data_IF_791286578207
#
_entry.id   IF_791286578207
#
_cell.length_a   1.000
_cell.length_b   1.000
_cell.length_c   1.000
_cell.angle_alpha   90.00
_cell.angle_beta   90.00
_cell.angle_gamma   90.00
#
_symmetry.space_group_name_H-M   'P 1'
#
loop_
_entity.id
_entity.type
_entity.pdbx_description
1 polymer ?
#
# COMPACT_ATOMS: atom_id res chain seq x y z
N UNK A 1 -3.02 -7.19 -9.99
CA UNK A 1 -3.98 -6.79 -8.50
C UNK A 1 -3.87 -5.04 -8.34
N UNK A 2 -4.57 -4.70 -8.26
CA UNK A 2 -5.40 -3.54 -8.06
C UNK A 2 -4.46 -2.57 -7.20
N UNK A 3 -4.06 -1.67 -7.26
CA UNK A 3 -3.00 -0.84 -6.74
C UNK A 3 -3.58 0.36 -6.45
N UNK A 4 -4.34 1.19 -5.16
CA UNK A 4 -4.82 2.07 -5.03
C UNK A 4 -3.85 3.51 -3.90
N UNK A 5 -3.72 4.63 -4.40
CA UNK A 5 -2.72 5.40 -3.59
C UNK A 5 -3.25 5.53 -2.35
N UNK A 6 -3.20 5.85 -1.25
CA UNK A 6 -4.28 6.31 -0.15
C UNK A 6 -3.19 7.57 0.74
N UNK A 7 -4.23 8.66 0.71
CA UNK A 7 -3.58 9.81 1.19
C UNK A 7 -3.96 10.20 3.08
N UNK A 8 -4.88 9.45 3.10
CA UNK A 8 -6.09 9.80 4.68
C UNK A 8 -6.78 8.22 5.20
N UNK A 9 -7.02 7.58 5.63
CA UNK A 9 -7.62 7.15 6.42
C UNK A 9 -9.17 6.86 5.81
N UNK A 10 -9.68 7.88 5.26
CA UNK A 10 -11.12 7.79 4.45
C UNK A 10 -10.27 7.25 3.24
N UNK A 11 -9.61 7.37 2.12
CA UNK A 11 -9.32 6.70 1.25
C UNK A 11 -9.13 5.56 1.22
N UNK A 12 -8.61 4.95 2.13
CA UNK A 12 -7.74 3.67 2.37
C UNK A 12 -9.03 2.92 3.13
N UNK A 13 -10.42 3.19 3.51
CA UNK A 13 -11.52 2.63 3.98
C UNK A 13 -12.68 2.27 2.68
N UNK A 14 -12.45 3.87 1.98
CA UNK A 14 -13.08 3.54 0.63
C UNK A 14 -12.74 2.55 -0.53
N UNK A 15 -11.23 2.47 -0.69
CA UNK A 15 -10.57 1.36 -1.23
C UNK A 15 -11.22 -0.07 -0.65
N UNK A 16 -11.27 -0.24 0.19
CA UNK A 16 -11.54 -2.02 1.28
C UNK A 16 -12.71 -1.69 1.28
N UNK A 17 -13.86 -1.14 1.23
CA UNK A 17 -15.25 -0.87 1.37
C UNK A 17 -15.49 -1.92 -0.23
N UNK A 18 -14.93 -1.12 -1.31
CA UNK A 18 -15.00 -1.39 -2.22
C UNK A 18 -14.77 -3.01 -2.68
N UNK A 19 -12.99 -3.01 -2.43
CA UNK A 19 -12.76 -4.50 -2.40
C UNK A 19 -13.23 -5.68 -1.81
N UNK A 20 -14.50 -5.33 -0.45
CA UNK A 20 -15.07 -6.06 0.24
C UNK A 20 -16.05 -6.70 -0.43
N UNK A 21 -16.91 -5.46 -1.31
CA UNK A 21 -17.71 -5.72 -1.71
C UNK A 21 -18.09 -6.21 -3.32
N UNK A 22 -16.87 -6.28 -3.77
CA UNK A 22 -16.17 -6.71 -5.48
C UNK A 22 -15.81 -8.14 -5.02
N UNK A 23 -15.48 -8.73 -3.40
CA UNK A 23 -14.35 -9.93 -2.97
C UNK A 23 -13.15 -9.87 -3.74
N UNK A 24 -12.81 -9.23 -3.79
CA UNK A 24 -11.31 -8.42 -5.11
C UNK A 24 -10.52 -8.04 -4.32
N UNK A 25 -9.43 -8.83 -4.48
CA UNK A 25 -8.34 -8.33 -3.49
C UNK A 25 -7.70 -6.59 -3.78
N UNK A 26 -7.42 -6.04 -3.03
CA UNK A 26 -6.47 -4.46 -3.22
C UNK A 26 -5.44 -4.07 -2.68
N UNK A 27 -4.65 -3.55 -3.26
CA UNK A 27 -2.97 -3.22 -2.66
C UNK A 27 -3.36 -1.66 -2.56
N UNK A 28 -3.09 -1.32 -1.03
CA UNK A 28 -2.87 0.37 -0.99
C UNK A 28 -1.62 0.48 -0.48
N UNK A 29 -1.04 1.73 -1.49
CA UNK A 29 0.48 2.14 -1.68
C UNK A 29 0.30 3.72 -1.17
N UNK A 30 1.22 3.91 -0.20
CA UNK A 30 1.30 5.57 0.51
C UNK A 30 2.18 6.33 -0.93
N UNK A 31 1.87 7.40 -0.84
CA UNK A 31 2.66 8.20 -1.57
C UNK A 31 3.91 8.41 -1.88
N UNK A 32 4.82 8.91 -2.70
CA UNK A 32 6.09 8.47 -2.76
C UNK A 32 6.64 9.55 -1.75
N UNK A 33 7.86 8.94 -1.31
CA UNK A 33 8.16 9.32 0.15
C UNK A 33 7.37 9.22 1.10
N UNK A 34 6.16 9.32 1.61
CA UNK A 34 5.48 9.00 2.37
C UNK A 34 5.98 8.63 4.05
N UNK A 35 6.73 7.69 4.21
CA UNK A 35 7.41 7.31 5.23
C UNK A 35 8.12 8.25 6.28
N UNK A 36 8.45 9.62 5.04
CA UNK A 36 9.85 10.57 5.44
C UNK A 36 8.82 11.84 6.11
N UNK A 37 7.24 11.88 5.71
CA UNK A 37 6.49 12.97 5.71
C UNK A 37 5.72 12.43 7.01
N UNK A 38 4.67 11.30 6.68
CA UNK A 38 3.84 10.81 8.36
C UNK A 38 4.50 9.88 9.30
N UNK A 39 5.21 8.97 8.77
CA UNK A 39 6.17 8.22 9.38
C UNK A 39 5.50 6.69 9.05
N UNK A 40 6.23 5.71 9.16
CA UNK A 40 5.48 4.25 9.58
C UNK A 40 4.78 3.82 10.27
N UNK A 41 4.94 4.26 11.13
CA UNK A 41 3.69 3.89 12.44
C UNK A 41 2.51 5.08 12.02
N UNK A 42 2.67 6.24 11.37
CA UNK A 42 1.29 6.28 10.96
C UNK A 42 0.10 6.52 9.90
N UNK A 43 1.18 5.47 9.09
CA UNK A 43 0.27 4.89 7.72
C UNK A 43 -0.03 3.46 8.38
N UNK A 44 0.75 3.08 8.74
CA UNK A 44 0.59 1.30 9.61
C UNK A 44 -1.05 1.53 10.63
N UNK A 45 -0.72 2.20 11.36
CA UNK A 45 -2.20 2.83 12.20
C UNK A 45 -3.53 2.94 10.92
N UNK A 46 -3.04 3.81 10.01
CA UNK A 46 -4.41 3.62 9.17
C UNK A 46 -4.76 2.86 8.41
N UNK A 47 -3.74 1.54 7.87
CA UNK A 47 -3.91 0.34 7.18
C UNK A 47 -5.02 -0.54 8.14
N UNK A 48 -4.33 -0.44 9.60
CA UNK A 48 -5.02 -0.93 10.22
C UNK A 48 -6.41 -1.16 10.82
N UNK A 49 -6.79 0.59 11.47
CA UNK A 49 -7.83 1.20 11.58
C UNK A 49 -9.34 0.76 10.34
N UNK A 50 -8.57 0.79 9.08
CA UNK A 50 -9.34 0.71 7.80
C UNK A 50 -9.66 -0.78 7.59
N UNK A 51 -8.97 -1.55 7.79
CA UNK A 51 -9.18 -3.16 7.97
C UNK A 51 -9.75 -3.75 8.64
N UNK A 52 -10.10 -2.90 10.33
CA UNK A 52 -10.67 -3.50 11.56
C UNK A 52 -12.11 -2.83 11.27
N UNK A 53 -12.44 -1.98 9.97
CA UNK A 53 -13.65 -1.88 9.52
C UNK A 53 -14.31 -2.38 8.56
N UNK A 54 -13.14 -3.28 7.56
CA UNK A 54 -13.66 -3.75 6.57
C UNK A 54 -13.02 -5.38 7.11
N UNK A 55 -13.25 -5.78 8.10
CA UNK A 55 -12.46 -7.36 7.43
C UNK A 55 -12.36 -8.23 6.45
N UNK A 56 -13.52 -8.44 6.10
CA UNK A 56 -13.58 -8.91 5.05
C UNK A 56 -13.17 -8.50 3.50
N UNK A 57 -12.28 -7.22 3.50
CA UNK A 57 -11.66 -6.87 2.21
C UNK A 57 -10.31 -8.16 2.91
N UNK A 58 -9.65 -8.25 1.40
CA UNK A 58 -8.64 -9.17 1.32
C UNK A 58 -7.28 -7.65 0.61
N UNK A 59 -6.68 -7.49 1.77
CA UNK A 59 -5.65 -6.05 1.27
C UNK A 59 -3.81 -6.27 1.62
N UNK A 60 -3.54 -5.88 0.40
CA UNK A 60 -2.00 -5.97 0.94
C UNK A 60 -1.29 -4.26 0.66
N UNK A 61 -0.75 -4.32 1.55
CA UNK A 61 -0.05 -2.99 1.87
C UNK A 61 1.50 -2.42 1.42
N UNK A 62 1.65 -1.45 0.61
CA UNK A 62 3.18 -1.05 0.61
C UNK A 62 3.22 0.51 1.12
N UNK A 63 4.38 0.46 1.86
CA UNK A 63 4.77 1.88 2.45
C UNK A 63 6.33 2.07 1.30
N UNK A 64 6.00 3.69 0.66
CA UNK A 64 7.11 3.95 0.33
C UNK A 64 7.76 4.53 0.96
N UNK A 65 9.35 4.11 0.91
CA UNK A 65 10.11 4.67 2.04
C UNK A 65 11.02 5.70 1.07
N UNK A 66 11.24 5.95 0.29
CA UNK A 66 11.91 6.85 -0.82
C UNK A 66 12.95 5.87 -0.71
N UNK A 67 13.69 6.76 -0.70
CA UNK A 67 15.43 6.14 -0.19
C UNK A 67 16.22 6.46 0.70
N UNK A 68 15.33 6.20 1.52
CA UNK A 68 15.78 6.06 2.91
C UNK A 68 15.74 4.53 3.75
N UNK A 69 16.88 4.00 3.57
CA UNK A 69 17.02 2.71 4.26
C UNK A 69 17.31 2.59 5.54
N UNK A 70 16.80 3.48 6.54
CA UNK A 70 16.99 3.36 7.84
C UNK A 70 15.75 4.00 8.32
N UNK A 71 14.45 4.47 7.82
CA UNK A 71 13.38 4.01 7.47
C UNK A 71 12.76 3.06 7.13
N UNK A 72 13.40 2.58 6.49
CA UNK A 72 12.44 1.33 6.29
C UNK A 72 13.00 -0.30 7.35
N UNK A 73 13.70 -0.22 7.28
CA UNK A 73 14.15 -0.76 8.73
C UNK A 73 13.27 -0.42 9.73
N UNK A 74 12.95 0.54 10.36
CA UNK A 74 11.92 0.90 11.10
C UNK A 74 10.56 0.37 10.88
N UNK A 75 10.38 0.78 9.71
CA UNK A 75 9.02 0.21 9.38
C UNK A 75 8.88 -1.14 9.22
N UNK A 76 9.73 -2.11 8.83
CA UNK A 76 10.00 -3.18 9.09
C UNK A 76 9.72 -3.88 10.67
N UNK A 77 10.54 -3.13 11.36
CA UNK A 77 10.29 -3.31 12.78
C UNK A 77 8.93 -3.13 13.45
N UNK A 78 8.35 -2.10 13.14
CA UNK A 78 6.94 -1.73 13.52
C UNK A 78 5.38 -2.73 12.73
N UNK A 79 6.20 -3.77 11.79
CA UNK A 79 4.93 -4.53 11.39
C UNK A 79 4.94 -4.49 9.79
N UNK A 80 5.88 -3.29 8.95
CA UNK A 80 5.00 -3.39 7.15
C UNK A 80 6.31 -4.70 7.03
N UNK A 81 5.43 -5.35 5.99
CA UNK A 81 6.18 -6.43 5.07
C UNK A 81 6.18 -5.90 3.82
N UNK A 82 5.52 -5.27 3.02
CA UNK A 82 6.21 -4.70 1.87
C UNK A 82 6.35 -3.02 1.71
N UNK A 83 7.60 -3.00 0.68
CA UNK A 83 8.33 -1.69 1.10
C UNK A 83 8.62 -1.22 -0.27
N UNK A 84 8.43 -0.10 -0.77
CA UNK A 84 9.82 0.66 -1.67
C UNK A 84 10.87 1.34 -1.16
N UNK A 85 11.75 0.73 -1.75
CA UNK A 85 13.02 1.59 -1.18
C UNK A 85 13.36 1.57 -2.94
N UNK A 86 14.12 2.82 -3.42
CA UNK A 86 15.22 3.98 -4.36
C UNK A 86 16.58 3.91 -3.77
N UNK A 87 16.95 4.10 -4.11
CA UNK A 87 18.49 4.58 -4.18
C UNK A 87 19.24 3.36 -4.61
N UNK A 88 20.30 3.42 -3.01
CA UNK A 88 22.13 2.95 -3.74
C UNK A 88 21.23 1.28 -3.60
N UNK A 89 21.64 0.45 -4.51
CA UNK A 89 21.54 -1.25 -4.64
C UNK A 89 22.28 -1.92 -3.90
N UNK A 90 23.27 -1.11 -2.73
CA UNK A 90 23.85 -2.01 -1.58
C UNK A 90 23.15 -1.59 -0.04
N UNK A 91 22.76 -0.43 -0.45
CA UNK A 91 21.39 -0.19 1.09
C UNK A 91 20.37 -1.32 0.46
N UNK A 92 19.57 -1.48 -0.39
CA UNK A 92 18.16 -2.55 -1.11
C UNK A 92 18.42 -3.91 -0.24
N UNK A 93 19.99 -4.10 -0.43
CA UNK A 93 20.13 -5.41 -0.81
C UNK A 93 20.16 -6.03 0.50
N UNK A 94 20.79 -4.88 1.58
CA UNK A 94 21.08 -5.00 3.08
C UNK A 94 19.20 -4.97 3.72
N UNK A 95 18.75 -4.19 3.21
CA UNK A 95 17.18 -4.25 3.58
C UNK A 95 16.42 -5.33 3.11
N UNK A 96 16.31 -5.65 1.70
CA UNK A 96 15.90 -6.98 1.64
C UNK A 96 16.44 -7.87 2.36
N UNK A 97 17.62 -8.34 2.82
CA UNK A 97 18.48 -9.51 3.76
C UNK A 97 17.33 -9.42 4.92
N UNK A 98 17.14 -8.05 5.74
CA UNK A 98 16.11 -8.39 7.09
C UNK A 98 14.72 -8.07 6.35
N UNK A 99 14.50 -7.92 5.50
CA UNK A 99 13.21 -8.13 4.90
C UNK A 99 12.75 -9.61 5.00
N UNK A 100 13.74 -9.74 4.18
CA UNK A 100 13.50 -11.57 4.13
C UNK A 100 13.76 -12.65 5.22
N UNK A 101 14.16 -12.21 6.57
CA UNK A 101 14.43 -12.65 8.08
C UNK A 101 12.42 -12.16 8.21
N UNK A 102 12.02 -11.47 8.06
CA UNK A 102 10.72 -11.24 8.31
C UNK A 102 9.27 -11.32 7.69
N UNK A 103 9.97 -12.69 6.66
CA UNK A 103 8.69 -12.65 5.52
C UNK A 103 8.28 -11.36 4.92
N UNK A 104 9.37 -10.47 4.39
CA UNK A 104 8.94 -9.08 3.95
C UNK A 104 9.44 -9.16 2.34
N UNK A 105 8.79 -8.11 1.68
CA UNK A 105 9.26 -7.80 0.57
C UNK A 105 9.82 -6.41 0.31
N UNK A 106 10.50 -6.12 -0.63
CA UNK A 106 11.35 -4.65 -0.95
C UNK A 106 11.32 -4.43 -2.34
N UNK A 107 10.49 -3.84 -2.88
CA UNK A 107 10.00 -3.32 -4.35
C UNK A 107 11.51 -1.77 -4.73
N UNK A 108 12.12 -2.03 -5.70
CA UNK A 108 12.84 -0.50 -6.39
C UNK A 108 11.99 0.11 -7.08
N UNK A 109 10.97 -0.37 -7.39
CA UNK A 109 9.48 0.52 -7.75
C UNK A 109 8.12 0.27 -7.28
N UNK A 110 7.97 1.16 -7.41
CA UNK A 110 5.78 0.96 -7.10
C UNK A 110 5.36 0.60 -8.15
N UNK A 111 4.29 -0.10 -7.35
CA UNK A 111 3.51 -1.08 -8.68
C UNK A 111 2.90 0.29 -9.19
N UNK A 112 2.37 -0.02 -10.70
CA UNK A 112 1.60 1.07 -10.84
C UNK A 112 -0.17 1.00 -10.26
N UNK A 113 -0.45 2.41 -10.10
CA UNK A 113 -1.39 2.77 -8.73
C UNK A 113 -2.34 3.83 -9.47
N UNK A 114 -3.20 3.69 -9.54
CA UNK A 114 -4.27 5.03 -9.17
C UNK A 114 -4.15 5.69 -7.63
N UNK A 115 -4.14 7.02 -8.41
CA UNK A 115 -4.25 7.77 -6.88
C UNK A 115 -5.37 8.94 -7.38
N UNK A 116 -5.85 8.67 -6.39
CA UNK A 116 -6.88 9.60 -6.17
C UNK A 116 -7.16 11.06 -5.93
N UNK A 117 -5.89 11.27 -5.14
CA UNK A 117 -5.56 13.23 -4.88
C UNK A 117 -6.05 13.57 -3.81
N UNK A 118 -6.19 14.89 -3.86
CA UNK A 118 -7.03 15.45 -2.73
C UNK A 118 -8.56 16.14 -2.91
N UNK A 119 -8.90 16.13 -4.24
CA UNK A 119 -10.25 16.35 -4.05
C UNK A 119 -11.07 14.99 -4.53
N UNK A 120 -12.05 14.58 -3.97
CA UNK A 120 -12.36 13.34 -4.20
C UNK A 120 -14.19 13.47 -3.97
N UNK A 121 -14.77 13.12 -4.82
CA UNK A 121 -16.37 12.93 -5.30
C UNK A 121 -16.24 11.35 -5.52
N UNK A 122 -16.83 10.77 -4.34
CA UNK A 122 -17.10 9.40 -4.54
C UNK A 122 -15.89 8.25 -4.78
N UNK A 123 -14.93 8.03 -4.00
CA UNK A 123 -13.86 7.11 -4.17
C UNK A 123 -14.06 6.10 -4.15
N UNK A 124 -14.92 5.66 -3.66
CA UNK A 124 -15.60 3.75 -3.67
C UNK A 124 -16.13 3.70 -4.91
N UNK A 125 -17.08 4.38 -5.38
CA UNK A 125 -17.52 4.67 -7.03
C UNK A 125 -16.31 4.07 -8.18
N UNK A 126 -15.70 5.08 -7.85
CA UNK A 126 -13.86 4.81 -8.50
C UNK A 126 -13.52 3.72 -8.73
N UNK A 127 -13.18 2.94 -6.95
CA UNK A 127 -12.55 1.93 -6.76
C UNK A 127 -13.07 0.49 -7.51
N UNK A 128 -14.77 1.03 -7.28
CA UNK A 128 -15.53 -0.18 -8.23
C UNK A 128 -14.83 -0.22 -9.45
N UNK A 129 -14.70 0.77 -9.83
CA UNK A 129 -14.63 0.61 -11.57
C UNK A 129 -13.53 0.07 -12.01
N UNK A 130 -12.21 0.74 -11.14
CA UNK A 130 -10.94 0.05 -11.11
C UNK A 130 -11.08 -1.30 -10.85
N UNK A 131 -11.31 -1.90 -9.67
CA UNK A 131 -11.56 -3.49 -9.53
C UNK A 131 -11.70 -4.32 -10.48
N UNK A 132 -12.97 -3.59 -11.10
CA UNK A 132 -13.94 -4.47 -11.83
C UNK A 132 -12.93 -4.76 -13.44
N UNK A 133 -12.90 -3.79 -13.49
CA UNK A 133 -11.62 -4.00 -14.94
C UNK A 133 -10.99 -4.55 -14.75
N UNK A 134 -10.27 -4.47 -13.42
CA UNK A 134 -9.00 -5.62 -13.04
C UNK A 134 -9.44 -7.50 -13.39
N UNK A 135 -10.61 -7.03 -12.87
CA UNK A 135 -11.21 -8.65 -12.58
C UNK A 135 -11.39 -8.97 -14.24
N UNK A 136 -12.01 -7.81 -14.87
CA UNK A 136 -12.19 -8.95 -16.07
C UNK A 136 -10.83 -8.73 -17.33
N UNK A 137 -9.73 -7.94 -16.87
CA UNK A 137 -8.58 -8.83 -17.48
C UNK A 137 -8.09 -9.98 -17.38
N UNK A 138 -8.06 -10.22 -15.94
CA UNK A 138 -7.75 -11.53 -15.36
C UNK A 138 -8.69 -12.84 -16.04
N UNK A 139 -9.96 -12.46 -16.54
CA UNK A 139 -11.22 -13.33 -16.67
C UNK A 139 -10.51 -14.03 -18.38
N UNK A 140 -9.66 -13.50 -19.09
CA UNK A 140 -9.33 -13.55 -20.37
C UNK A 140 -7.73 -14.01 -20.35
#
# INVERSE_FOLDING_TARGET
>A
MSTVIFHNLRQAECALAAAAELARPVTLLTAPGAAAYGGPGYYLAMVEAAQARHPKATVRAILDCGDDGALAQMAMSLGWRRLVLRGRAVVRAKVRQIANAHGGEVLARPPRAWDPGAEQIDIVAQCRVLLARDARRRGH
#
